data_IF_883128021808
#
_entry.id   IF_883128021808
#
_cell.length_a   1.000
_cell.length_b   1.000
_cell.length_c   1.000
_cell.angle_alpha   90.00
_cell.angle_beta   90.00
_cell.angle_gamma   90.00
#
_symmetry.space_group_name_H-M   'P 1'
#
loop_
_entity.id
_entity.type
_entity.pdbx_description
1 polymer ?
#
# COMPACT_ATOMS: atom_id res chain seq x y z
N UNK A 1 -20.09 -6.00 34.01
CA UNK A 1 -18.91 -6.77 33.10
C UNK A 1 -18.35 -5.56 32.33
N UNK A 2 -17.22 -5.04 33.30
CA UNK A 2 -16.56 -3.46 32.55
C UNK A 2 -15.56 -4.59 31.15
N UNK A 3 -15.40 -3.98 30.08
CA UNK A 3 -14.21 -4.06 28.85
C UNK A 3 -13.53 -2.97 28.79
N UNK A 4 -12.68 -2.82 29.49
CA UNK A 4 -11.25 -1.81 29.52
C UNK A 4 -11.03 -2.03 27.63
N UNK A 5 -10.67 0.04 27.20
CA UNK A 5 -9.99 0.05 26.27
C UNK A 5 -8.24 -0.19 26.62
N UNK A 6 -8.05 -1.31 24.84
CA UNK A 6 -6.25 -1.23 24.89
C UNK A 6 -5.66 0.20 25.03
N UNK A 7 -5.05 0.44 25.43
CA UNK A 7 -4.01 1.53 25.25
C UNK A 7 -2.79 1.17 24.51
N UNK A 8 -2.38 1.55 23.59
CA UNK A 8 -1.65 1.28 23.11
C UNK A 8 -0.22 2.20 23.41
N UNK A 9 0.53 1.94 24.16
CA UNK A 9 1.80 2.54 24.45
C UNK A 9 3.30 3.01 23.65
N UNK A 10 3.06 3.93 22.92
CA UNK A 10 3.92 4.20 22.02
C UNK A 10 5.65 4.44 22.46
N UNK A 11 5.52 4.03 24.12
CA UNK A 11 7.06 4.18 24.63
C UNK A 11 7.43 3.25 24.76
N UNK A 12 8.51 2.52 23.83
CA UNK A 12 9.64 1.73 24.12
C UNK A 12 10.04 0.83 22.54
N UNK A 13 10.81 1.58 22.35
CA UNK A 13 11.72 0.63 21.23
C UNK A 13 12.75 2.20 21.08
N UNK A 14 14.12 2.37 21.74
CA UNK A 14 15.17 2.65 21.95
C UNK A 14 16.23 1.45 22.16
N UNK A 15 17.23 1.05 21.01
CA UNK A 15 18.15 0.33 21.35
C UNK A 15 19.21 0.62 19.89
N UNK A 16 19.76 1.02 19.51
CA UNK A 16 21.12 1.44 18.64
C UNK A 16 21.53 0.12 18.62
N UNK A 17 21.66 -0.64 17.64
CA UNK A 17 22.63 -1.85 16.99
C UNK A 17 23.79 -0.85 16.13
N UNK A 18 24.80 -1.04 17.10
CA UNK A 18 25.65 -0.44 16.41
C UNK A 18 26.52 -1.69 15.34
N UNK A 19 26.38 -1.13 13.86
CA UNK A 19 27.17 -2.04 12.64
C UNK A 19 28.40 -1.53 12.46
N UNK A 20 29.61 -2.01 13.04
CA UNK A 20 30.94 -1.44 12.84
C UNK A 20 31.36 -2.14 11.70
N UNK A 21 31.90 -0.76 11.14
CA UNK A 21 32.87 -1.37 10.04
C UNK A 21 34.22 -2.18 10.26
N UNK A 22 34.50 -2.87 9.49
CA UNK A 22 35.62 -3.72 9.93
C UNK A 22 36.42 -3.42 8.80
N UNK A 23 37.38 -2.70 8.77
CA UNK A 23 38.11 -2.38 7.74
C UNK A 23 39.42 -3.87 7.43
N UNK A 24 39.13 -4.39 6.14
CA UNK A 24 39.76 -5.61 5.62
C UNK A 24 41.42 -5.61 5.44
N UNK A 25 42.36 -5.65 6.40
CA UNK A 25 43.62 -5.86 6.06
C UNK A 25 44.16 -6.39 4.71
N UNK A 26 44.90 -5.70 4.17
CA UNK A 26 45.08 -6.44 2.78
C UNK A 26 46.74 -7.37 3.29
N UNK A 27 46.20 -8.74 3.26
CA UNK A 27 48.02 -9.65 3.36
C UNK A 27 47.69 -9.99 1.33
N UNK A 28 48.89 -9.53 1.30
CA UNK A 28 49.83 -10.22 -0.36
C UNK A 28 49.79 -11.61 -0.21
N UNK A 29 49.47 -12.44 -0.82
CA UNK A 29 49.78 -13.65 -0.73
C UNK A 29 49.18 -14.52 -1.60
N UNK A 30 50.84 -14.86 -2.69
CA UNK A 30 50.81 -15.63 -3.89
C UNK A 30 49.35 -16.20 -4.69
N UNK A 31 49.42 -15.99 -6.25
CA UNK A 31 48.35 -16.33 -6.89
C UNK A 31 48.29 -17.75 -7.30
N UNK A 32 47.67 -18.70 -6.34
CA UNK A 32 47.13 -19.55 -6.93
C UNK A 32 45.55 -19.55 -7.49
N UNK A 33 45.52 -19.90 -8.73
CA UNK A 33 43.82 -20.07 -9.60
C UNK A 33 42.72 -20.74 -8.41
N UNK A 34 42.76 -20.06 -6.88
CA UNK A 34 41.04 -20.62 -6.72
C UNK A 34 40.30 -19.98 -7.86
N UNK A 35 39.37 -20.47 -8.77
CA UNK A 35 37.74 -19.90 -8.68
C UNK A 35 37.32 -19.57 -7.56
N UNK A 36 37.34 -18.84 -6.70
CA UNK A 36 36.46 -18.44 -5.98
C UNK A 36 35.32 -17.86 -6.16
N UNK A 37 34.23 -19.71 -6.11
CA UNK A 37 32.69 -19.18 -6.28
C UNK A 37 32.41 -18.34 -5.40
N UNK A 38 32.38 -16.54 -5.91
CA UNK A 38 31.66 -16.00 -4.67
C UNK A 38 30.37 -16.41 -5.07
N UNK A 39 29.52 -16.93 -4.00
CA UNK A 39 28.09 -17.74 -3.68
C UNK A 39 27.63 -16.15 -3.14
N UNK A 40 27.08 -16.05 -4.48
CA UNK A 40 26.23 -14.59 -4.64
C UNK A 40 25.12 -14.57 -2.89
N UNK A 41 24.67 -13.84 -2.37
CA UNK A 41 23.58 -14.13 -1.45
C UNK A 41 22.29 -14.36 -1.96
N UNK A 42 21.66 -15.11 -1.24
CA UNK A 42 20.07 -14.77 -2.17
C UNK A 42 18.91 -14.97 -1.04
N UNK A 43 18.29 -14.32 -1.01
CA UNK A 43 16.56 -14.34 0.13
C UNK A 43 15.59 -14.83 -0.69
N UNK A 44 14.60 -14.78 0.20
CA UNK A 44 13.25 -15.24 -0.45
C UNK A 44 12.56 -14.23 0.58
N UNK A 45 11.21 -13.41 -0.63
CA UNK A 45 10.05 -12.81 0.19
C UNK A 45 9.02 -13.12 -0.41
N UNK A 46 7.88 -12.98 0.07
CA UNK A 46 6.25 -12.35 -0.81
C UNK A 46 6.35 -11.22 -1.02
N UNK A 47 5.52 -10.90 -1.86
CA UNK A 47 5.20 -9.80 -2.71
C UNK A 47 3.90 -9.37 -3.80
N UNK A 48 4.08 -8.36 -3.61
CA UNK A 48 2.74 -7.84 -4.77
C UNK A 48 3.73 -6.65 -5.33
N UNK A 49 3.45 -7.70 -6.82
CA UNK A 49 4.18 -6.53 -7.64
C UNK A 49 3.61 -5.21 -8.30
N UNK A 50 3.82 -4.29 -8.06
CA UNK A 50 3.06 -2.71 -8.24
C UNK A 50 3.51 -2.25 -9.79
N UNK A 51 4.53 -2.70 -10.47
CA UNK A 51 4.66 -1.68 -11.44
C UNK A 51 6.02 -2.53 -12.45
N UNK A 52 6.10 -2.05 -13.34
CA UNK A 52 7.10 -2.65 -14.40
C UNK A 52 8.03 -2.10 -15.44
N UNK A 53 9.10 -1.52 -15.54
CA UNK A 53 9.80 -0.58 -16.48
C UNK A 53 10.28 -1.02 -17.43
N UNK A 54 10.52 -1.13 -18.65
CA UNK A 54 11.59 -1.68 -19.71
C UNK A 54 12.84 -1.59 -19.45
N UNK A 55 13.79 -2.74 -19.07
CA UNK A 55 15.46 -2.23 -19.49
C UNK A 55 15.75 -2.98 -20.56
N UNK A 56 16.52 -2.28 -21.27
CA UNK A 56 16.70 -3.20 -22.44
C UNK A 56 15.73 -4.09 -23.67
N UNK A 57 16.34 -4.68 -24.49
CA UNK A 57 15.54 -5.32 -25.50
C UNK A 57 14.53 -6.43 -24.05
N UNK A 58 15.72 -7.14 -23.34
CA UNK A 58 14.35 -8.28 -22.82
C UNK A 58 14.18 -8.76 -21.18
N UNK A 59 14.69 -7.49 -21.02
CA UNK A 59 14.98 -7.76 -19.24
C UNK A 59 13.58 -6.45 -18.87
N UNK A 60 12.98 -6.53 -17.47
CA UNK A 60 12.46 -5.57 -16.95
C UNK A 60 12.65 -5.14 -15.37
N UNK A 61 13.00 -3.77 -14.98
CA UNK A 61 12.95 -3.80 -13.53
C UNK A 61 11.61 -3.87 -13.19
N UNK A 62 11.24 -4.84 -12.01
CA UNK A 62 10.28 -4.81 -11.13
C UNK A 62 10.00 -4.59 -9.95
N UNK A 63 8.71 -3.27 -9.87
CA UNK A 63 9.18 -2.81 -8.56
C UNK A 63 7.90 -3.51 -7.93
N UNK A 64 8.41 -4.15 -6.51
CA UNK A 64 7.08 -4.66 -5.67
C UNK A 64 7.36 -3.80 -4.69
N UNK A 65 5.88 -4.65 -3.48
CA UNK A 65 5.99 -4.28 -2.81
C UNK A 65 6.25 -5.44 -1.68
N UNK A 66 7.02 -5.58 -0.66
CA UNK A 66 7.34 -7.31 -0.20
C UNK A 66 6.72 -7.31 1.37
N UNK A 67 6.80 -8.71 1.72
CA UNK A 67 6.74 -8.74 3.34
C UNK A 67 6.88 -8.20 4.13
N UNK A 68 8.88 -8.68 4.21
CA UNK A 68 9.87 -8.85 4.81
C UNK A 68 10.69 -7.41 4.53
N UNK A 69 10.90 -7.01 3.36
CA UNK A 69 11.69 -5.91 2.90
C UNK A 69 11.21 -4.56 2.36
N UNK A 70 9.74 -4.22 2.83
CA UNK A 70 8.86 -3.38 1.99
C UNK A 70 9.63 -3.34 0.72
N UNK A 71 9.19 -1.82 -0.02
CA UNK A 71 9.85 -1.56 -1.33
C UNK A 71 10.94 -2.65 -2.14
N UNK A 72 10.79 -3.35 -3.18
CA UNK A 72 12.14 -3.97 -3.53
C UNK A 72 11.98 -3.31 -5.37
N UNK A 73 13.05 -3.23 -5.71
CA UNK A 73 13.39 -3.15 -6.96
C UNK A 73 14.30 -4.17 -7.31
N UNK A 74 13.99 -5.11 -8.49
CA UNK A 74 14.72 -6.20 -9.01
C UNK A 74 14.47 -6.35 -10.21
N UNK A 75 15.97 -6.64 -10.68
CA UNK A 75 15.74 -7.06 -12.58
C UNK A 75 15.46 -8.31 -12.71
N UNK A 76 14.66 -8.58 -13.88
CA UNK A 76 13.83 -9.91 -14.25
C UNK A 76 14.45 -10.15 -15.54
N UNK A 77 15.36 -10.82 -15.49
CA UNK A 77 16.36 -11.19 -16.42
C UNK A 77 15.56 -12.21 -17.68
N UNK A 78 15.38 -11.67 -18.95
CA UNK A 78 15.02 -12.38 -20.20
C UNK A 78 13.60 -12.34 -19.91
N UNK A 79 12.80 -11.75 -18.76
CA UNK A 79 11.52 -12.00 -18.88
C UNK A 79 10.20 -11.52 -20.23
N UNK A 80 11.32 -10.88 -21.26
CA UNK A 80 10.15 -10.32 -22.50
C UNK A 80 10.43 -11.39 -23.56
N UNK A 81 11.05 -11.95 -23.37
CA UNK A 81 11.63 -13.39 -24.73
C UNK A 81 10.48 -14.17 -24.27
N UNK A 82 9.75 -15.10 -25.52
CA UNK A 82 8.53 -15.62 -25.58
C UNK A 82 8.53 -16.91 -24.78
N UNK A 83 10.25 -17.43 -24.71
CA UNK A 83 10.59 -18.78 -23.64
C UNK A 83 11.02 -17.95 -22.52
N UNK A 84 10.54 -17.23 -21.54
CA UNK A 84 10.66 -16.72 -20.37
C UNK A 84 10.15 -17.74 -19.14
N UNK A 85 10.59 -18.24 -18.57
CA UNK A 85 10.25 -18.96 -17.38
C UNK A 85 9.71 -18.42 -16.18
N UNK A 86 9.35 -17.15 -16.51
CA UNK A 86 8.71 -16.28 -15.50
C UNK A 86 7.04 -16.02 -15.92
N UNK A 87 7.24 -16.27 -16.87
CA UNK A 87 5.47 -15.92 -17.53
C UNK A 87 5.07 -14.60 -17.40
N UNK A 88 3.38 -14.22 -17.33
CA UNK A 88 2.85 -13.22 -16.55
C UNK A 88 3.31 -13.16 -15.13
N UNK A 89 3.98 -13.86 -14.50
CA UNK A 89 3.72 -14.17 -13.03
C UNK A 89 4.73 -12.86 -12.69
N UNK A 90 4.98 -11.65 -13.65
CA UNK A 90 5.87 -10.46 -12.89
C UNK A 90 4.72 -9.18 -13.64
N UNK A 91 3.86 -9.47 -13.66
CA UNK A 91 2.92 -8.21 -14.30
C UNK A 91 2.29 -7.91 -13.32
N UNK A 92 1.50 -6.48 -13.30
CA UNK A 92 1.22 -5.57 -11.98
C UNK A 92 0.03 -6.77 -11.26
N UNK A 93 -0.21 -6.25 -10.79
CA UNK A 93 -1.18 -7.68 -9.34
C UNK A 93 -0.79 -8.36 -9.14
N UNK A 94 0.21 -9.33 -9.32
CA UNK A 94 0.67 -10.94 -9.16
C UNK A 94 0.98 -10.55 -7.97
N UNK A 95 0.52 -11.41 -7.03
CA UNK A 95 1.34 -12.17 -5.70
C UNK A 95 1.87 -13.42 -5.51
N UNK A 96 3.62 -12.90 -5.49
CA UNK A 96 3.92 -13.62 -5.49
C UNK A 96 4.96 -14.80 -4.05
N UNK A 97 5.91 -15.66 -4.20
CA UNK A 97 6.85 -15.52 -3.73
C UNK A 97 7.80 -16.47 -4.46
N UNK A 98 8.93 -15.70 -4.26
CA UNK A 98 10.00 -15.23 -4.87
C UNK A 98 11.52 -15.43 -3.99
N UNK A 99 12.59 -15.47 -5.44
CA UNK A 99 13.67 -15.64 -4.58
C UNK A 99 14.78 -14.81 -5.47
N UNK A 100 15.89 -13.88 -4.57
CA UNK A 100 16.61 -12.60 -5.10
C UNK A 100 17.76 -13.41 -5.14
N UNK A 101 18.79 -12.96 -5.94
CA UNK A 101 19.91 -12.89 -5.39
C UNK A 101 20.34 -11.22 -5.49
N UNK A 102 21.22 -10.65 -4.29
CA UNK A 102 21.36 -9.90 -4.07
C UNK A 102 22.76 -9.20 -5.22
N UNK A 103 22.00 -8.03 -5.47
CA UNK A 103 23.00 -7.21 -6.73
C UNK A 103 23.48 -6.39 -6.49
N UNK A 104 24.26 -5.80 -7.01
CA UNK A 104 25.29 -4.82 -6.60
C UNK A 104 24.39 -3.09 -7.06
N UNK A 105 23.31 -2.96 -7.75
CA UNK A 105 22.69 -1.74 -7.58
C UNK A 105 21.25 -2.20 -7.16
N UNK A 106 20.76 -3.44 -8.05
CA UNK A 106 19.19 -4.05 -7.81
C UNK A 106 19.42 -5.19 -7.49
N UNK A 107 18.99 -6.00 -7.18
CA UNK A 107 18.71 -7.34 -6.88
C UNK A 107 18.15 -8.36 -8.22
N UNK A 108 18.37 -9.43 -8.51
CA UNK A 108 17.92 -10.45 -9.24
C UNK A 108 16.70 -11.39 -9.17
N UNK A 109 15.33 -11.42 -9.61
CA UNK A 109 14.99 -12.41 -9.61
C UNK A 109 15.54 -13.57 -10.28
N UNK A 110 15.57 -14.44 -9.59
CA UNK A 110 15.92 -15.84 -9.63
C UNK A 110 14.93 -17.01 -9.50
N UNK A 111 14.05 -16.64 -8.95
CA UNK A 111 12.39 -17.74 -8.97
C UNK A 111 11.32 -17.02 -8.13
N UNK A 112 10.34 -17.46 -9.03
CA UNK A 112 9.39 -16.94 -8.77
C UNK A 112 8.49 -17.89 -8.82
N UNK A 113 7.12 -17.94 -7.75
CA UNK A 113 5.75 -18.76 -7.71
C UNK A 113 4.99 -18.00 -7.83
N UNK A 114 3.41 -18.28 -8.30
CA UNK A 114 2.42 -17.59 -7.91
C UNK A 114 1.54 -17.95 -6.76
N UNK A 115 1.29 -17.24 -5.67
CA UNK A 115 0.40 -17.50 -4.81
C UNK A 115 -1.06 -17.02 -5.10
N UNK A 116 -1.34 -15.78 -5.19
CA UNK A 116 -2.47 -15.16 -5.78
C UNK A 116 -2.18 -14.38 -7.64
N UNK A 117 -3.20 -14.85 -8.61
CA UNK A 117 -2.74 -13.58 -9.56
C UNK A 117 -4.12 -12.74 -9.59
N UNK A 118 -4.41 -11.45 -8.80
CA UNK A 118 -5.46 -10.91 -8.56
C UNK A 118 -6.01 -10.02 -9.84
N UNK A 119 -4.55 -9.56 -10.77
CA UNK A 119 -4.79 -9.14 -12.32
C UNK A 119 -6.07 -10.13 -13.11
N UNK A 120 -6.20 -11.31 -13.38
CA UNK A 120 -6.40 -12.01 -14.01
C UNK A 120 -8.10 -11.67 -13.76
N UNK A 121 -8.66 -11.99 -12.94
CA UNK A 121 -10.28 -11.25 -12.38
C UNK A 121 -10.72 -9.90 -13.04
N UNK A 122 -9.84 -9.08 -12.41
CA UNK A 122 -9.66 -7.66 -12.40
C UNK A 122 -10.03 -7.20 -13.93
N UNK A 123 -9.42 -7.67 -14.83
CA UNK A 123 -9.62 -7.55 -16.30
C UNK A 123 -10.84 -7.14 -17.01
N UNK A 124 -11.61 -8.03 -16.41
CA UNK A 124 -12.70 -7.87 -16.88
C UNK A 124 -14.13 -7.47 -16.19
N UNK A 125 -13.24 -6.68 -15.42
CA UNK A 125 -14.33 -5.22 -14.11
C UNK A 125 -13.07 -4.53 -14.42
N UNK A 126 -13.93 -3.60 -14.98
CA UNK A 126 -13.16 -1.96 -15.37
C UNK A 126 -12.93 -1.18 -13.68
N UNK A 127 -14.37 -0.80 -13.08
CA UNK A 127 -14.18 0.00 -12.06
C UNK A 127 -13.21 -1.51 -11.13
N UNK A 128 -13.22 -1.99 -10.44
CA UNK A 128 -12.36 -3.07 -10.08
C UNK A 128 -10.93 -2.71 -10.17
N UNK A 129 -10.59 -2.70 -11.68
CA UNK A 129 -9.45 -2.93 -11.92
C UNK A 129 -8.91 -1.39 -11.98
N UNK A 130 -9.38 -0.44 -11.96
CA UNK A 130 -8.76 1.03 -11.87
C UNK A 130 -8.98 1.34 -10.74
N UNK A 131 -9.63 0.60 -9.32
CA UNK A 131 -9.91 0.47 -7.96
C UNK A 131 -8.23 -0.24 -7.62
N UNK A 132 -8.34 -0.65 -8.47
CA UNK A 132 -6.89 -1.85 -7.99
C UNK A 132 -5.42 -1.09 -8.59
N UNK A 133 -5.62 -0.54 -9.55
CA UNK A 133 -4.52 0.56 -10.16
C UNK A 133 -4.38 1.63 -9.61
N UNK A 134 -5.24 2.18 -8.82
CA UNK A 134 -4.71 3.39 -7.40
C UNK A 134 -4.19 2.86 -6.01
N UNK A 135 -4.78 1.42 -5.33
CA UNK A 135 -3.85 0.67 -4.78
C UNK A 135 -2.65 0.54 -4.99
N UNK A 136 -2.32 0.21 -6.06
CA UNK A 136 -0.77 -0.29 -6.57
C UNK A 136 -0.29 1.48 -6.38
N UNK A 137 -0.38 2.05 -7.38
CA UNK A 137 -0.07 3.74 -7.28
C UNK A 137 -0.06 4.00 -5.67
N UNK A 138 -1.17 4.10 -4.88
CA UNK A 138 -0.50 4.33 -3.30
C UNK A 138 0.36 3.25 -2.43
N UNK A 139 0.38 2.37 -2.72
CA UNK A 139 1.54 1.79 -2.21
C UNK A 139 3.10 2.06 -2.51
N UNK A 140 3.22 2.33 -3.96
CA UNK A 140 4.36 2.58 -4.34
C UNK A 140 4.87 3.85 -4.02
N UNK A 141 3.88 5.01 -3.85
CA UNK A 141 4.03 6.11 -3.47
C UNK A 141 4.59 6.52 -1.83
N UNK A 142 3.74 5.49 -0.61
CA UNK A 142 3.58 5.66 0.48
C UNK A 142 4.67 4.95 0.97
N UNK A 143 5.23 3.96 0.35
CA UNK A 143 6.43 3.16 0.89
C UNK A 143 7.21 4.05 0.42
N UNK A 144 8.66 4.97 0.38
CA UNK A 144 9.08 5.67 -0.19
C UNK A 144 10.73 5.12 -0.21
N UNK A 145 11.23 4.83 1.09
CA UNK A 145 12.27 4.16 1.14
C UNK A 145 12.44 2.68 0.34
N UNK A 146 13.20 2.17 0.21
CA UNK A 146 13.61 0.54 -0.56
C UNK A 146 14.53 -0.02 0.76
N UNK A 147 13.69 -1.10 0.51
CA UNK A 147 14.82 -2.33 1.48
C UNK A 147 14.20 -1.83 3.16
N UNK A 148 13.24 -1.40 3.50
CA UNK A 148 13.00 -0.77 4.88
C UNK A 148 11.44 -1.47 4.77
N UNK A 149 11.28 -2.19 5.67
CA UNK A 149 10.20 -3.24 6.73
C UNK A 149 9.09 -2.48 6.23
N UNK A 150 7.69 -2.65 5.36
CA UNK A 150 6.52 -2.23 5.54
C UNK A 150 5.62 -3.11 5.81
N UNK A 151 5.14 -3.72 6.51
CA UNK A 151 3.98 -4.95 6.84
C UNK A 151 3.02 -4.84 6.53
N UNK A 152 2.54 -3.58 7.58
CA UNK A 152 1.34 -3.16 7.39
C UNK A 152 0.88 -2.85 6.49
N UNK A 153 1.17 -2.03 5.44
CA UNK A 153 1.35 -1.34 4.10
C UNK A 153 1.13 -2.51 3.20
N UNK A 154 2.14 -3.59 3.14
CA UNK A 154 1.77 -5.46 2.34
C UNK A 154 0.45 -5.41 2.65
N UNK A 155 0.15 -5.94 3.92
CA UNK A 155 -1.02 -6.80 4.59
C UNK A 155 -2.23 -6.03 4.21
N UNK A 156 -2.24 -4.68 4.18
CA UNK A 156 -3.52 -4.08 3.79
C UNK A 156 -3.74 -4.05 2.24
N UNK A 157 -2.40 -3.72 1.63
CA UNK A 157 -2.78 -4.21 0.16
C UNK A 157 -3.07 -5.57 -0.56
N UNK A 158 -2.45 -6.75 0.09
CA UNK A 158 -2.82 -7.87 -0.48
C UNK A 158 -4.67 -7.78 0.47
N UNK A 159 -4.82 -7.82 1.63
CA UNK A 159 -5.86 -7.84 1.70
C UNK A 159 -7.51 -6.96 1.12
N UNK A 160 -7.04 -5.51 0.57
CA UNK A 160 -7.58 -5.36 -0.07
C UNK A 160 -8.07 -5.77 -1.66
N UNK A 161 -6.90 -5.72 -2.47
CA UNK A 161 -6.79 -6.66 -3.49
C UNK A 161 -7.42 -8.08 -3.36
N UNK A 162 -7.30 -8.58 -2.30
CA UNK A 162 -8.80 -9.30 -1.84
C UNK A 162 -9.80 -9.30 -2.39
N UNK A 163 -10.27 -8.35 -1.33
CA UNK A 163 -11.74 -7.59 -1.35
C UNK A 163 -11.74 -7.32 -2.22
N UNK A 164 -11.14 -7.01 -3.65
CA UNK A 164 -11.91 -6.75 -4.71
C UNK A 164 -12.31 -7.92 -5.65
N UNK A 165 -11.29 -9.20 -5.76
CA UNK A 165 -11.81 -10.01 -6.08
C UNK A 165 -12.41 -11.16 -5.47
N UNK A 166 -12.49 -11.24 -4.52
CA UNK A 166 -13.55 -12.05 -3.30
C UNK A 166 -14.59 -11.35 -2.76
N UNK A 167 -14.58 -10.02 -2.51
CA UNK A 167 -15.52 -9.40 -1.63
C UNK A 167 -14.39 -8.96 -0.17
N UNK A 168 -15.25 -8.69 0.56
CA UNK A 168 -14.89 -8.37 2.09
C UNK A 168 -15.63 -9.50 3.30
N UNK A 169 -14.82 -9.15 4.55
CA UNK A 169 -15.02 -10.39 5.45
C UNK A 169 -16.73 -10.50 5.46
N UNK A 170 -17.37 -9.35 4.91
CA UNK A 170 -19.46 -9.05 5.16
C UNK A 170 -19.57 -9.18 3.97
N UNK A 171 -19.35 -9.90 2.71
CA UNK A 171 -19.56 -9.62 1.85
C UNK A 171 -18.93 -8.78 0.29
N UNK A 172 -20.00 -9.51 -1.02
CA UNK A 172 -19.09 -8.26 -1.51
C UNK A 172 -19.84 -6.50 -1.56
N UNK A 173 -18.64 -5.63 -2.11
CA UNK A 173 -19.32 -4.05 -2.07
C UNK A 173 -18.72 -3.76 -3.04
N UNK A 174 -19.36 -2.54 -3.28
CA UNK A 174 -19.02 -1.91 -4.41
C UNK A 174 -16.89 -1.70 -4.72
N UNK A 175 -16.18 -1.38 -5.83
CA UNK A 175 -14.93 -1.29 -5.62
C UNK A 175 -15.13 0.18 -5.07
N UNK A 176 -15.31 0.98 -5.22
CA UNK A 176 -15.31 2.72 -4.76
C UNK A 176 -14.82 2.52 -3.43
N UNK A 177 -16.03 1.50 -2.62
CA UNK A 177 -16.12 1.70 -1.26
C UNK A 177 -14.78 0.83 -0.71
N UNK A 178 -14.79 -0.11 -1.34
CA UNK A 178 -13.23 -0.61 -1.12
C UNK A 178 -11.79 0.03 -1.24
N UNK A 179 -11.86 0.33 -2.61
CA UNK A 179 -10.98 1.90 -2.71
C UNK A 179 -10.63 2.51 -1.70
N UNK A 180 -11.57 3.40 -1.41
CA UNK A 180 -11.80 4.32 0.15
C UNK A 180 -11.36 3.79 1.36
N UNK A 181 -11.66 2.80 1.32
CA UNK A 181 -11.58 2.01 2.65
C UNK A 181 -9.87 1.80 2.82
N UNK A 182 -9.59 1.52 1.81
CA UNK A 182 -7.93 1.49 1.66
C UNK A 182 -6.73 2.05 1.60
N UNK A 183 -7.74 3.86 0.76
CA UNK A 183 -6.76 4.77 0.76
C UNK A 183 -6.83 5.52 2.34
N UNK A 184 -7.45 5.54 2.99
CA UNK A 184 -7.78 6.11 4.33
C UNK A 184 -7.13 5.08 5.03
N UNK A 185 -7.10 3.53 5.28
CA UNK A 185 -6.30 3.32 6.01
C UNK A 185 -4.83 3.27 5.86
N UNK A 186 -4.48 3.24 4.56
CA UNK A 186 -2.98 2.74 3.89
C UNK A 186 -2.54 4.35 4.10
N UNK A 187 -2.80 5.87 4.39
CA UNK A 187 -2.70 7.04 4.80
C UNK A 187 -2.70 6.68 6.55
N UNK A 188 -3.56 6.49 7.48
CA UNK A 188 -3.53 5.59 8.58
C UNK A 188 -2.24 5.15 8.82
N UNK A 189 -2.09 3.93 8.43
CA UNK A 189 -0.62 3.34 8.62
C UNK A 189 0.25 4.19 8.77
N UNK A 190 0.33 5.31 7.40
CA UNK A 190 1.57 6.19 7.22
C UNK A 190 1.34 7.01 8.28
N UNK A 191 0.71 7.43 9.20
CA UNK A 191 0.58 8.34 10.19
C UNK A 191 -0.18 9.64 10.19
N UNK A 192 -1.15 9.60 8.82
CA UNK A 192 -2.01 10.43 8.85
C UNK A 192 -3.33 10.24 8.49
N UNK A 193 -3.61 9.09 10.09
CA UNK A 193 -5.31 9.00 10.52
C UNK A 193 -6.41 10.42 10.63
N UNK A 194 -7.23 10.55 9.34
CA UNK A 194 -8.12 11.28 9.65
C UNK A 194 -9.08 11.06 10.88
N UNK A 195 -9.62 11.81 11.54
CA UNK A 195 -10.27 12.13 12.76
C UNK A 195 -11.89 12.11 12.24
N UNK A 196 -12.72 11.11 12.58
CA UNK A 196 -14.60 11.49 11.67
C UNK A 196 -15.69 11.33 12.83
N UNK A 197 -14.86 11.09 14.42
CA UNK A 197 -15.87 11.66 15.59
C UNK A 197 -15.42 13.07 16.04
N UNK A 198 -14.17 12.83 16.22
CA UNK A 198 -14.30 14.52 17.26
C UNK A 198 -13.37 15.50 16.32
N UNK A 199 -13.32 16.50 16.71
CA UNK A 199 -12.75 17.86 16.09
C UNK A 199 -11.04 17.71 16.12
N UNK A 200 -10.64 17.40 15.01
CA UNK A 200 -9.43 17.33 14.17
C UNK A 200 -8.46 18.69 14.83
N UNK A 201 -9.17 19.45 15.45
CA UNK A 201 -8.25 21.31 15.89
C UNK A 201 -8.15 21.13 17.21
N UNK A 202 -9.88 21.02 17.77
CA UNK A 202 -9.67 20.90 19.11
C UNK A 202 -9.91 19.66 20.46
N UNK A 203 -10.17 18.99 19.38
CA UNK A 203 -10.70 17.51 19.98
C UNK A 203 -12.06 17.45 20.91
N UNK A 204 -12.65 18.27 20.92
CA UNK A 204 -14.57 18.12 21.53
C UNK A 204 -15.11 17.38 20.56
N UNK A 205 -15.45 16.48 21.16
CA UNK A 205 -16.48 15.33 20.80
C UNK A 205 -17.72 15.89 19.90
N UNK A 206 -17.83 14.64 19.27
CA UNK A 206 -19.11 14.83 18.37
C UNK A 206 -20.82 14.28 18.29
N UNK A 207 -21.40 14.67 17.55
CA UNK A 207 -20.93 14.45 16.23
C UNK A 207 -20.55 15.67 15.47
N UNK A 208 -19.63 15.99 14.43
CA UNK A 208 -19.80 17.14 13.40
C UNK A 208 -19.86 17.12 11.98
N UNK A 209 -20.30 18.08 11.57
CA UNK A 209 -20.73 17.99 10.64
C UNK A 209 -20.07 18.97 8.85
N UNK A 210 -18.61 19.05 9.25
CA UNK A 210 -17.85 19.52 8.50
C UNK A 210 -16.40 18.73 8.15
N UNK A 211 -15.76 18.63 7.27
CA UNK A 211 -14.26 17.90 7.17
C UNK A 211 -13.49 19.19 6.06
N UNK A 212 -12.11 19.03 6.79
CA UNK A 212 -11.10 19.80 6.63
C UNK A 212 -10.06 18.22 5.93
N UNK A 213 -9.67 18.56 5.11
CA UNK A 213 -8.00 17.71 4.91
C UNK A 213 -7.24 18.64 5.24
N UNK A 214 -7.07 19.96 5.59
CA UNK A 214 -5.57 20.42 6.05
C UNK A 214 -6.07 20.36 7.30
N UNK A 215 -6.86 19.97 7.90
CA UNK A 215 -6.99 19.68 9.51
C UNK A 215 -7.36 18.15 9.85
N UNK A 216 -7.28 17.25 9.16
CA UNK A 216 -7.11 16.16 9.27
C UNK A 216 -7.95 15.32 9.33
N UNK A 217 -9.32 16.00 9.16
CA UNK A 217 -10.77 15.82 9.97
C UNK A 217 -12.12 16.46 9.85
N UNK A 218 -13.05 15.87 10.58
CA UNK A 218 -14.06 16.26 11.47
C UNK A 218 -13.60 17.45 11.86
N UNK A 219 -14.48 18.59 11.85
CA UNK A 219 -14.31 19.99 12.74
C UNK A 219 -15.78 20.58 13.36
N UNK A 220 -16.04 21.48 14.18
CA UNK A 220 -16.70 21.72 15.18
C UNK A 220 -17.09 23.37 14.02
N UNK A 221 -17.88 23.61 14.59
CA UNK A 221 -18.65 25.03 14.00
C UNK A 221 -17.15 26.08 14.39
N UNK A 222 -16.85 25.84 16.05
CA UNK A 222 -15.72 27.12 16.02
C UNK A 222 -14.38 27.00 15.07
N UNK A 223 -14.04 25.69 14.74
CA UNK A 223 -12.86 25.35 14.37
C UNK A 223 -13.06 25.68 12.33
N UNK A 224 -14.14 25.20 12.52
CA UNK A 224 -14.63 24.95 11.03
C UNK A 224 -13.82 26.09 9.93
N UNK A 225 -12.42 25.81 8.89
CA UNK A 225 -12.32 27.02 8.09
C UNK A 225 -13.08 26.83 6.96
N UNK A 226 -13.04 28.40 6.31
CA UNK A 226 -13.58 28.52 4.82
C UNK A 226 -13.10 27.02 3.87
N UNK A 227 -14.27 27.09 3.28
CA UNK A 227 -13.93 25.63 1.98
C UNK A 227 -13.96 24.73 2.89
N UNK A 228 -14.34 24.53 4.10
CA UNK A 228 -14.33 23.10 4.81
C UNK A 228 -15.90 22.39 4.05
N UNK A 229 -15.39 21.37 3.57
CA UNK A 229 -16.62 20.86 2.99
C UNK A 229 -17.97 20.26 4.19
N UNK A 230 -19.05 20.16 3.54
CA UNK A 230 -19.92 19.86 4.92
C UNK A 230 -20.86 18.92 3.88
N UNK A 231 -20.81 17.45 4.25
CA UNK A 231 -21.49 16.70 3.57
C UNK A 231 -22.71 15.82 4.22
N UNK A 232 -23.28 15.11 3.94
CA UNK A 232 -24.27 14.22 4.15
C UNK A 232 -24.22 13.84 5.89
N UNK A 233 -25.20 13.90 6.99
CA UNK A 233 -24.71 13.25 7.90
C UNK A 233 -24.44 12.37 8.32
N UNK A 234 -24.49 11.10 7.29
CA UNK A 234 -24.26 9.63 7.05
C UNK A 234 -22.92 9.39 6.29
N UNK A 235 -22.51 10.60 5.78
CA UNK A 235 -21.17 10.13 5.05
C UNK A 235 -19.36 10.09 6.10
N UNK A 236 -19.50 11.08 6.79
CA UNK A 236 -18.62 11.09 8.25
C UNK A 236 -18.90 9.94 8.77
N UNK A 237 -19.91 9.56 9.31
CA UNK A 237 -19.99 7.72 9.88
C UNK A 237 -19.72 6.86 9.25
N UNK A 238 -19.98 6.76 7.82
CA UNK A 238 -19.66 5.96 6.71
C UNK A 238 -18.14 5.95 6.21
N UNK A 239 -17.55 7.49 6.26
CA UNK A 239 -15.88 6.99 6.24
C UNK A 239 -15.41 6.91 7.65
N UNK A 240 -15.61 6.43 8.39
CA UNK A 240 -15.51 6.06 9.62
C UNK A 240 -15.28 4.20 10.34
N UNK A 241 -16.49 4.14 9.35
CA UNK A 241 -16.18 3.05 9.11
C UNK A 241 -15.53 2.02 8.01
N UNK A 242 -15.12 2.65 7.22
CA UNK A 242 -14.37 2.54 6.08
C UNK A 242 -12.97 2.30 6.82
N UNK A 243 -12.70 3.49 7.54
CA UNK A 243 -11.13 3.22 8.24
C UNK A 243 -11.09 2.33 8.79
N UNK A 244 -11.68 1.80 10.10
CA UNK A 244 -12.13 0.88 10.53
C UNK A 244 -12.40 -0.47 10.39
N UNK A 245 -12.56 -0.34 9.03
CA UNK A 245 -12.92 -1.72 8.09
C UNK A 245 -14.26 -2.56 9.00
N UNK A 246 -15.11 -1.46 9.06
CA UNK A 246 -16.43 -2.39 9.67
C UNK A 246 -17.44 -2.34 8.62
N UNK A 247 -17.10 -3.15 7.92
CA UNK A 247 -17.91 -3.81 6.65
C UNK A 247 -19.44 -3.78 6.61
N UNK A 248 -19.88 -4.37 7.99
CA UNK A 248 -21.39 -4.69 8.48
C UNK A 248 -22.22 -2.88 8.17
N UNK A 249 -21.67 -1.68 8.76
CA UNK A 249 -22.05 -0.62 8.67
C UNK A 249 -21.99 -0.29 6.58
N UNK A 250 -21.91 -1.04 6.34
CA UNK A 250 -21.90 -0.18 4.61
C UNK A 250 -22.57 -1.35 4.31
N UNK A 251 -23.36 -1.76 4.31
CA UNK A 251 -24.53 -2.76 3.55
C UNK A 251 -25.33 -1.72 2.75
N UNK A 252 -26.05 -0.72 3.56
CA UNK A 252 -27.16 0.02 2.93
C UNK A 252 -26.62 1.20 2.69
N UNK A 253 -25.59 1.81 1.83
CA UNK A 253 -25.24 3.36 1.22
C UNK A 253 -26.09 3.93 0.26
N UNK A 254 -26.81 4.71 0.75
CA UNK A 254 -26.99 5.54 -0.34
C UNK A 254 -26.15 6.19 -1.63
N UNK A 255 -26.52 6.21 -2.70
CA UNK A 255 -25.62 6.70 -3.78
C UNK A 255 -25.12 7.97 -3.92
N UNK A 256 -25.54 9.08 -3.27
CA UNK A 256 -24.95 10.43 -2.84
C UNK A 256 -24.14 10.54 -2.07
N UNK A 257 -24.60 9.54 -0.54
CA UNK A 257 -23.40 9.77 0.54
C UNK A 257 -21.96 8.76 0.19
N UNK A 258 -22.32 7.56 -0.86
CA UNK A 258 -21.28 6.90 -1.32
C UNK A 258 -19.86 7.89 -2.32
N UNK A 259 -20.46 8.36 -2.90
CA UNK A 259 -20.09 9.72 -4.37
C UNK A 259 -19.48 10.71 -3.04
N UNK A 260 -19.82 11.22 -2.38
CA UNK A 260 -19.57 12.38 -1.33
C UNK A 260 -18.17 11.79 -0.11
N UNK A 261 -18.44 10.57 0.22
CA UNK A 261 -17.20 9.52 0.91
C UNK A 261 -15.86 9.54 0.05
N UNK A 262 -16.57 8.78 -1.08
CA UNK A 262 -15.27 9.32 -2.53
C UNK A 262 -14.75 10.34 -2.46
N UNK A 263 -15.23 11.50 -2.73
CA UNK A 263 -14.70 12.63 -3.04
C UNK A 263 -14.35 13.34 -2.02
N UNK A 264 -14.53 13.00 -0.69
CA UNK A 264 -13.97 13.57 0.34
C UNK A 264 -12.15 12.50 0.73
N UNK A 265 -12.44 11.44 0.45
CA UNK A 265 -10.95 10.56 0.64
C UNK A 265 -10.41 11.33 -0.26
N UNK A 266 -10.86 11.33 -1.88
CA UNK A 266 -9.66 11.92 -3.31
C UNK A 266 -9.16 13.17 -2.09
N UNK A 267 -10.33 14.39 -1.86
CA UNK A 267 -9.45 15.61 -1.51
C UNK A 267 -8.44 15.27 -0.48
N UNK A 268 -8.84 14.04 0.77
CA UNK A 268 -7.81 13.90 1.88
C UNK A 268 -6.29 13.02 1.31
N UNK A 269 -6.60 12.25 0.64
CA UNK A 269 -5.36 11.63 -0.29
C UNK A 269 -4.54 12.71 -1.19
N UNK A 270 -4.90 13.55 -1.82
CA UNK A 270 -4.83 14.63 -2.76
C UNK A 270 -3.85 15.51 -1.62
N UNK A 271 -4.35 15.84 -0.61
CA UNK A 271 -3.79 16.97 0.21
C UNK A 271 -2.69 16.28 1.00
N UNK A 272 -2.73 14.95 1.68
CA UNK A 272 -1.41 14.37 2.20
C UNK A 272 -0.30 13.67 1.39
N UNK A 273 -0.94 13.61 0.14
CA UNK A 273 0.35 13.02 -1.14
C UNK A 273 0.50 14.03 -2.01
N UNK A 274 2.22 14.54 -1.71
CA UNK A 274 2.68 15.64 -2.69
C UNK A 274 2.61 15.92 -3.85
N UNK A 275 1.84 14.28 -4.82
CA UNK A 275 1.12 14.70 -6.28
C UNK A 275 0.30 13.52 -6.05
N UNK A 276 -0.71 14.25 -6.83
CA UNK A 276 -1.91 13.30 -7.46
C UNK A 276 -1.73 12.10 -7.79
N UNK A 277 -2.24 11.11 -7.44
CA UNK A 277 -2.79 10.04 -7.86
C UNK A 277 -2.90 9.87 -8.95
N UNK A 278 -2.16 9.72 -10.39
CA UNK A 278 -2.27 9.01 -11.69
C UNK A 278 -4.12 8.42 -12.42
N UNK A 279 -3.43 7.49 -11.52
CA UNK A 279 -4.78 6.29 -11.41
C UNK A 279 -6.11 7.01 -10.53
N UNK A 280 -6.01 8.14 -9.95
CA UNK A 280 -7.26 8.41 -9.59
C UNK A 280 -8.41 8.82 -10.45
N UNK A 281 -7.60 9.65 -11.18
CA UNK A 281 -8.81 10.17 -12.32
C UNK A 281 -9.42 9.20 -13.55
N UNK A 282 -9.43 8.32 -13.52
CA UNK A 282 -9.85 6.87 -13.93
C UNK A 282 -10.72 5.89 -13.17
N UNK A 283 -10.85 6.85 -12.15
CA UNK A 283 -11.89 5.69 -10.72
C UNK A 283 -13.50 6.61 -11.14
N UNK A 284 -14.28 5.81 -11.95
CA UNK A 284 -15.48 6.04 -12.26
C UNK A 284 -16.26 6.41 -10.18
N UNK A 285 -16.68 7.60 -9.89
CA UNK A 285 -17.45 8.26 -8.85
C UNK A 285 -18.46 8.57 -8.60
#
# INVERSE_FOLDING_TARGET
MSRQPISWDLRRAGAAGMWGRRRARRIRGKLGHVRDNIEVPTYRDEAVVLRTHKLGEADRIITMLSRRHGKIRAVAKGVRRTTSKFGARLEPFSHIDLQLAVGHSLDIITQVESLDAFGEPLTDDYPAYTAGQVMLETADRLVVEESEPALQQYLLLVGALRALNHGTSDGPRPATLILDSYLLRALAVAGYAPSFTDCARCGIAGPHRAFSPALGGAVCERCRPAGAARPAPETLPLLGALLEGRWHDTREVADHVAREASGITAAFVSWHLDRNLRSLAHVER
#
